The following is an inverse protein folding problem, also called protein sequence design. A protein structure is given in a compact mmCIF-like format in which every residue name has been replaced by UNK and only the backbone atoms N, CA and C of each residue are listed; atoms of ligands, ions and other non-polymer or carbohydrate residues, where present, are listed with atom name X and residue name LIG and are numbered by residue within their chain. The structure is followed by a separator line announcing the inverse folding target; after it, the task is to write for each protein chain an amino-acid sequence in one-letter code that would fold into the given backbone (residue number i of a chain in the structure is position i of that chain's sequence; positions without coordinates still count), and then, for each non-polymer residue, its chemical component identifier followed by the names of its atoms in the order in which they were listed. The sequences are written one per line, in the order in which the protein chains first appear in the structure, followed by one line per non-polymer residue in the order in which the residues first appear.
data_IF_332581636512
#
_entry.id   IF_332581636512
#
_cell.length_a   1.000
_cell.length_b   1.000
_cell.length_c   1.000
_cell.angle_alpha   90.00
_cell.angle_beta   90.00
_cell.angle_gamma   90.00
#
_symmetry.space_group_name_H-M   'P 1'
#
loop_
_entity.id
_entity.type
_entity.pdbx_description
1 polymer ?
#
# COMPACT_ATOMS: atom_id res chain seq x y z
N UNK A 1 21.21 9.22 9.05
CA UNK A 1 20.75 9.03 8.71
C UNK A 1 18.85 9.89 7.90
N UNK A 2 18.26 9.38 7.16
CA UNK A 2 17.24 10.75 6.98
C UNK A 2 16.17 10.41 7.99
N UNK A 3 16.64 9.80 9.20
CA UNK A 3 15.21 9.84 10.32
C UNK A 3 15.69 11.06 10.96
N UNK A 4 14.02 11.28 11.03
CA UNK A 4 13.82 13.05 11.88
C UNK A 4 14.11 14.21 11.22
N UNK A 5 14.57 13.67 9.89
CA UNK A 5 14.43 15.09 8.99
C UNK A 5 13.60 16.03 8.17
N UNK A 6 12.36 15.27 8.79
CA UNK A 6 11.06 15.80 8.82
C UNK A 6 9.98 15.62 10.34
N UNK A 7 9.92 16.45 10.76
CA UNK A 7 9.45 16.51 12.45
C UNK A 7 7.62 16.33 12.06
N UNK A 8 7.36 16.39 10.86
CA UNK A 8 5.68 16.74 10.84
C UNK A 8 5.21 15.79 9.93
N UNK A 9 3.80 16.33 10.13
CA UNK A 9 3.39 14.90 9.55
C UNK A 9 1.87 15.88 8.70
N UNK A 10 0.95 15.53 7.73
CA UNK A 10 1.63 15.42 6.48
C UNK A 10 3.07 15.81 5.54
N UNK A 11 2.88 17.12 5.77
CA UNK A 11 4.01 17.54 5.23
C UNK A 11 5.60 17.64 6.38
N UNK A 12 6.51 17.98 5.57
CA UNK A 12 8.12 18.55 6.53
C UNK A 12 7.98 19.60 6.74
N UNK A 13 7.58 19.95 8.23
CA UNK A 13 7.98 21.12 8.38
C UNK A 13 7.21 22.47 7.96
N UNK A 14 6.39 21.56 7.11
CA UNK A 14 5.41 22.78 6.50
C UNK A 14 5.46 22.87 4.86
N UNK A 15 6.71 22.25 4.38
CA UNK A 15 6.84 22.12 2.51
C UNK A 15 6.79 21.10 2.10
N UNK A 16 6.10 21.06 1.13
CA UNK A 16 5.50 19.99 0.02
C UNK A 16 6.89 19.48 -0.38
N UNK A 17 7.37 20.23 -1.19
CA UNK A 17 8.72 20.48 -1.94
C UNK A 17 9.80 20.70 -0.53
N UNK A 18 10.60 19.94 0.04
CA UNK A 18 11.78 20.72 0.71
C UNK A 18 13.09 20.61 0.05
N UNK A 19 14.08 21.81 0.21
CA UNK A 19 15.37 22.18 -0.12
C UNK A 19 16.28 20.88 0.29
N UNK A 20 16.38 20.48 1.52
CA UNK A 20 17.37 19.40 1.75
C UNK A 20 17.31 18.30 1.55
N UNK A 21 17.98 17.23 1.27
CA UNK A 21 18.28 15.89 0.21
C UNK A 21 17.54 14.68 1.45
N UNK A 22 17.58 15.14 2.54
CA UNK A 22 17.21 14.28 3.09
C UNK A 22 15.58 13.99 3.75
N UNK A 23 15.24 15.51 3.62
CA UNK A 23 13.47 16.20 3.80
C UNK A 23 13.13 15.18 2.53
N UNK A 24 13.57 15.66 0.98
CA UNK A 24 13.76 15.55 -0.11
C UNK A 24 13.34 13.89 0.24
N UNK A 25 14.22 13.16 0.64
CA UNK A 25 13.92 11.49 0.80
C UNK A 25 12.77 11.32 1.60
N UNK A 26 12.44 11.60 2.74
CA UNK A 26 11.27 11.45 3.25
C UNK A 26 10.15 12.00 2.96
N UNK A 27 9.76 12.94 1.58
CA UNK A 27 8.83 13.45 1.21
C UNK A 27 8.37 12.41 -0.13
N UNK A 28 9.93 11.99 -0.65
CA UNK A 28 9.79 10.94 -1.84
C UNK A 28 9.33 9.79 -0.90
N UNK A 29 9.17 9.07 -0.28
CA UNK A 29 8.47 8.01 0.81
C UNK A 29 7.11 8.37 0.83
N UNK A 30 6.72 9.51 1.35
CA UNK A 30 5.21 9.73 1.53
C UNK A 30 4.94 10.08 0.05
N UNK A 31 5.43 10.47 -1.02
CA UNK A 31 4.24 10.80 -2.58
C UNK A 31 4.37 9.29 -2.87
N UNK A 32 5.43 8.53 -2.98
CA UNK A 32 5.50 6.80 -3.39
C UNK A 32 4.39 6.13 -2.65
N UNK A 33 4.05 6.17 -1.41
CA UNK A 33 3.23 5.68 -0.58
C UNK A 33 1.86 6.13 -0.93
N UNK A 34 1.62 7.49 -1.14
CA UNK A 34 0.09 7.87 -1.45
C UNK A 34 -0.49 7.55 -2.93
N UNK A 35 0.50 7.22 -4.33
CA UNK A 35 0.46 6.68 -5.37
C UNK A 35 0.00 5.43 -5.00
N UNK A 36 0.76 4.34 -4.63
CA UNK A 36 0.86 3.11 -4.23
C UNK A 36 -0.74 3.10 -3.58
N UNK A 37 -0.93 3.24 -2.67
CA UNK A 37 -2.42 3.97 -2.22
C UNK A 37 -3.30 4.00 -2.92
N UNK A 38 -3.49 5.50 -3.83
CA UNK A 38 -4.41 4.91 -4.61
C UNK A 38 -4.35 4.08 -5.57
N UNK A 39 -3.10 3.59 -6.06
CA UNK A 39 -3.50 2.25 -7.17
C UNK A 39 -3.96 1.09 -5.90
N UNK A 40 -3.37 0.86 -5.19
CA UNK A 40 -4.71 -0.81 -4.06
C UNK A 40 -6.11 0.25 -4.25
N UNK A 41 -6.09 1.30 -3.86
CA UNK A 41 -7.69 1.86 -3.57
C UNK A 41 -8.57 1.47 -4.77
N UNK A 42 -7.85 1.81 -5.88
CA UNK A 42 -8.51 2.01 -7.43
C UNK A 42 -8.96 0.51 -7.79
N UNK A 43 -7.76 -0.32 -7.69
CA UNK A 43 -7.67 -2.02 -7.85
C UNK A 43 -8.41 -2.81 -6.93
N UNK A 44 -9.14 -2.06 -6.16
CA UNK A 44 -10.44 -2.58 -4.67
C UNK A 44 -11.78 -2.26 -5.43
N UNK A 45 -11.60 -1.06 -6.04
CA UNK A 45 -13.11 -0.71 -6.07
C UNK A 45 -13.15 -1.63 -7.83
N UNK A 46 -12.20 -1.89 -8.66
CA UNK A 46 -13.01 -2.44 -9.42
C UNK A 46 -12.83 -3.76 -8.97
N UNK A 47 -12.38 -4.44 -8.11
CA UNK A 47 -12.79 -5.97 -7.89
C UNK A 47 -13.95 -5.71 -7.07
N UNK A 48 -14.67 -4.62 -6.42
CA UNK A 48 -16.02 -4.69 -5.71
C UNK A 48 -16.91 -4.53 -6.70
N UNK A 49 -16.89 -4.08 -8.04
CA UNK A 49 -17.60 -3.17 -8.84
C UNK A 49 -18.06 -4.97 -9.64
N UNK A 50 -17.15 -5.76 -9.65
CA UNK A 50 -17.24 -7.11 -10.52
C UNK A 50 -18.02 -7.77 -9.29
N UNK A 51 -19.57 -8.04 -9.87
CA UNK A 51 -20.59 -9.05 -9.28
C UNK A 51 -20.02 -10.44 -9.13
N UNK A 52 -18.86 -11.00 -9.57
CA UNK A 52 -18.78 -12.42 -9.87
C UNK A 52 -17.25 -12.93 -9.27
N UNK A 53 -16.56 -11.54 -8.48
CA UNK A 53 -15.65 -12.48 -8.16
C UNK A 53 -15.62 -13.11 -6.68
N UNK A 54 -14.95 -14.56 -6.41
CA UNK A 54 -14.64 -15.25 -5.38
C UNK A 54 -14.38 -14.61 -3.97
N UNK A 55 -15.54 -14.86 -3.00
CA UNK A 55 -15.52 -14.52 -1.94
C UNK A 55 -13.37 -14.58 -0.91
N UNK A 56 -13.13 -15.13 -1.68
CA UNK A 56 -11.76 -15.35 -1.35
C UNK A 56 -11.01 -14.41 -1.68
N UNK A 57 -11.06 -13.22 -3.27
CA UNK A 57 -10.43 -12.59 -3.56
C UNK A 57 -11.25 -10.94 -2.76
N UNK A 58 -12.05 -10.74 -2.63
CA UNK A 58 -13.18 -9.74 -1.83
C UNK A 58 -12.58 -9.85 -0.27
N UNK A 59 -12.36 -10.46 0.23
CA UNK A 59 -11.57 -10.58 1.66
C UNK A 59 -10.05 -10.38 1.61
N UNK A 60 -9.56 -11.10 0.48
CA UNK A 60 -7.42 -10.91 0.26
C UNK A 60 -7.66 -9.13 0.30
N UNK A 61 -8.56 -9.08 -1.28
CA UNK A 61 -8.85 -7.30 -0.92
C UNK A 61 -9.27 -6.31 -0.40
N UNK A 62 -9.94 -6.61 1.04
CA UNK A 62 -10.51 -5.49 2.01
C UNK A 62 -9.37 -5.76 2.88
N UNK A 63 -8.52 -7.38 3.31
CA UNK A 63 -7.16 -7.24 4.06
C UNK A 63 -6.01 -6.66 3.52
N UNK A 64 -5.76 -6.34 2.48
CA UNK A 64 -4.76 -5.94 1.70
C UNK A 64 -4.90 -4.08 2.13
N UNK A 65 -6.38 -3.66 1.67
CA UNK A 65 -6.50 -2.09 2.31
C UNK A 65 -6.56 -1.90 3.65
N UNK A 66 -7.19 -2.48 4.47
CA UNK A 66 -6.90 -2.68 6.19
C UNK A 66 -5.55 -2.36 6.65
N UNK A 67 -4.71 -3.49 5.93
CA UNK A 67 -3.30 -3.47 6.07
C UNK A 67 -2.67 -2.06 5.48
N UNK A 68 -3.03 -2.24 4.58
CA UNK A 68 -2.32 -0.20 3.90
C UNK A 68 -2.83 0.36 4.72
N UNK A 69 -3.98 0.62 4.86
CA UNK A 69 -4.51 2.14 5.83
C UNK A 69 -3.95 1.61 7.60
N UNK A 70 -3.65 0.74 7.95
CA UNK A 70 -2.79 0.49 9.47
C UNK A 70 -1.50 0.90 9.11
N UNK A 71 -0.93 0.38 7.78
CA UNK A 71 0.57 0.94 7.46
C UNK A 71 0.80 2.25 7.73
N UNK A 72 -0.05 3.19 6.69
CA UNK A 72 -0.01 4.58 7.05
C UNK A 72 0.08 4.83 8.43
N UNK A 73 -1.37 4.60 9.36
CA UNK A 73 -1.23 4.92 10.28
C UNK A 73 -0.40 4.59 11.51
N UNK A 74 0.81 3.53 11.31
CA UNK A 74 1.83 3.11 11.85
C UNK A 74 2.67 4.07 11.26
N UNK A 75 2.85 4.18 10.03
CA UNK A 75 4.22 5.11 9.28
C UNK A 75 3.87 6.81 9.51
N UNK A 76 2.82 7.15 10.26
CA UNK A 76 2.37 8.52 11.16
C UNK A 76 3.01 8.21 12.60
N UNK A 77 2.49 7.45 13.03
CA UNK A 77 3.20 7.24 14.39
C UNK A 77 4.42 7.33 14.59
N UNK A 78 5.16 6.58 13.34
CA UNK A 78 6.64 6.64 13.60
C UNK A 78 7.13 8.02 13.95
N UNK A 79 6.60 8.72 13.73
CA UNK A 79 6.90 10.19 13.64
C UNK A 79 6.71 10.68 14.46
N UNK A 80 5.36 10.55 15.59
CA UNK A 80 5.22 10.81 16.79
C UNK A 80 5.72 10.07 17.91
N UNK A 81 6.51 8.87 17.90
CA UNK A 81 6.93 8.48 18.62
C UNK A 81 8.54 8.20 18.92
N UNK A 82 8.77 9.43 18.54
CA UNK A 82 10.12 9.90 17.54
C UNK A 82 11.42 9.01 17.23
N UNK A 83 10.76 8.42 16.30
CA UNK A 83 11.85 7.34 15.36
C UNK A 83 11.79 6.32 16.42
N UNK A 84 10.94 5.69 17.32
CA UNK A 84 11.39 4.82 18.42
C UNK A 84 11.93 3.55 17.38
N UNK A 85 12.25 2.43 17.85
CA UNK A 85 13.08 1.36 17.27
C UNK A 85 11.80 0.41 17.50
N UNK A 86 11.34 0.09 18.33
CA UNK A 86 9.80 -0.82 18.01
C UNK A 86 8.91 -0.37 17.19
N UNK A 87 8.95 0.72 17.30
CA UNK A 87 7.54 1.29 16.07
C UNK A 87 8.08 1.64 14.48
N UNK A 88 9.56 1.47 14.11
CA UNK A 88 10.13 1.50 12.76
C UNK A 88 10.13 -0.31 13.05
N UNK A 89 10.45 -1.09 13.65
CA UNK A 89 10.41 -2.12 13.46
C UNK A 89 8.92 -2.77 12.63
N UNK A 90 8.01 -2.21 13.77
CA UNK A 90 6.44 -2.83 13.31
C UNK A 90 5.92 -2.22 12.19
N UNK A 91 6.30 -0.69 11.58
CA UNK A 91 6.06 -0.34 10.30
C UNK A 91 6.67 -1.25 9.17
N UNK A 92 8.11 -1.82 9.37
CA UNK A 92 8.39 -2.69 8.37
C UNK A 92 7.73 -4.51 8.20
N UNK A 93 7.95 -4.44 9.31
CA UNK A 93 6.81 -5.99 9.60
C UNK A 93 5.25 -5.68 8.55
N UNK A 94 4.93 -4.58 8.78
CA UNK A 94 2.96 -4.69 8.32
C UNK A 94 3.69 -3.92 6.58
N UNK A 95 4.49 -3.31 6.37
CA UNK A 95 4.61 -2.94 4.80
C UNK A 95 4.98 -4.63 4.38
N UNK A 96 5.81 -5.84 5.34
CA UNK A 96 5.93 -6.64 4.52
C UNK A 96 4.52 -7.91 4.34
N UNK A 97 3.89 -7.15 5.36
CA UNK A 97 2.47 -7.78 5.24
C UNK A 97 1.31 -7.41 4.49
N UNK A 98 1.85 -5.88 3.72
CA UNK A 98 0.99 -5.38 2.65
C UNK A 98 1.32 -5.81 1.14
N UNK A 99 2.46 -6.08 1.37
CA UNK A 99 3.66 -6.98 0.11
C UNK A 99 2.87 -8.22 -0.06
N UNK A 100 2.62 -9.11 0.84
CA UNK A 100 2.28 -10.35 0.84
C UNK A 100 0.95 -10.70 0.29
N UNK A 101 0.06 -9.45 0.89
CA UNK A 101 -1.42 -9.62 0.23
C UNK A 101 -1.34 -9.38 -0.68
N UNK A 102 -0.89 -8.06 -1.53
CA UNK A 102 -0.92 -8.04 -2.79
C UNK A 102 -0.01 -8.30 -3.85
N UNK A 103 0.33 -9.62 -3.35
CA UNK A 103 1.20 -10.41 -4.65
C UNK A 103 0.65 -11.67 -4.62
N UNK A 104 -0.69 -11.74 -3.08
CA UNK A 104 -1.45 -12.92 -2.97
C UNK A 104 -2.59 -12.78 -4.02
N UNK A 105 -2.81 -11.40 -3.85
CA UNK A 105 -4.34 -11.10 -4.73
C UNK A 105 -3.61 -11.25 -5.98
N UNK A 106 -2.84 -10.63 -7.00
CA UNK A 106 -1.90 -10.73 -8.19
C UNK A 106 -2.24 -12.35 -8.89
N UNK A 107 -1.79 -12.73 -7.88
CA UNK A 107 -1.39 -14.37 -8.13
C UNK A 107 -2.91 -14.72 -8.19
N UNK A 108 -4.03 -14.90 -7.67
CA UNK A 108 -5.09 -15.43 -7.46
C UNK A 108 -5.49 -14.97 -8.46
N UNK A 109 -5.62 -13.68 -8.87
CA UNK A 109 -6.38 -12.96 -9.90
C UNK A 109 -6.07 -13.53 -11.18
N UNK A 110 -4.56 -13.63 -11.76
CA UNK A 110 -3.95 -14.27 -12.72
C UNK A 110 -4.30 -16.02 -12.98
N UNK A 111 -4.56 -16.51 -11.52
CA UNK A 111 -4.38 -18.06 -11.60
C UNK A 111 -6.05 -18.64 -11.71
N UNK A 112 -7.02 -17.69 -11.32
CA UNK A 112 -8.34 -18.22 -11.82
C UNK A 112 -8.59 -18.50 -13.13
N UNK A 113 -9.58 -19.90 -13.20
CA UNK A 113 -9.68 -20.65 -14.60
C UNK A 113 -10.31 -19.66 -15.50
N UNK A 114 -11.60 -19.05 -14.97
CA UNK A 114 -12.10 -17.71 -16.03
C UNK A 114 -11.99 -17.29 -16.73
N UNK A 115 -10.09 -16.92 -16.80
CA UNK A 115 -9.64 -15.83 -17.13
C UNK A 115 -9.05 -16.94 -19.05
N UNK A 116 -9.07 -18.04 -18.91
CA UNK A 116 -8.67 -18.96 -20.42
C UNK A 116 -9.70 -18.13 -21.39
N UNK A 117 -9.15 -17.89 -22.54
CA UNK A 117 -10.38 -17.18 -23.57
C UNK A 117 -10.53 -19.02 -24.16
N UNK A 118 -11.82 -18.80 -24.28
CA UNK A 118 -12.60 -19.70 -25.12
C UNK A 118 -12.13 -19.38 -26.54
N UNK A 119 -11.10 -19.95 -27.14
CA UNK A 119 -11.24 -19.61 -28.57
C UNK A 119 -12.44 -19.97 -29.39
N UNK A 120 -12.46 -19.06 -30.68
CA UNK A 120 -14.05 -19.52 -31.33
C UNK A 120 -14.00 -21.28 -31.43
N UNK A 121 -15.28 -21.58 -30.95
CA UNK A 121 -15.47 -22.90 -31.82
C UNK A 121 -15.51 -22.88 -32.90
N UNK A 122 -14.74 -23.50 -34.17
CA UNK A 122 -14.78 -23.70 -35.38
C UNK A 122 -15.86 -24.53 -35.27
N UNK A 123 -17.15 -24.39 -35.90
CA UNK A 123 -18.45 -25.04 -36.03
C UNK A 123 -18.17 -25.63 -37.66
#
# INVERSE_FOLDING_TARGET
GAFGACTEWPLCNGDVIPEFRLQMNHMFHRYVAAVVGLFVLYSLHLGFRGRMQPVEIRVLSMSAVALFVAQVVVGAFVIWADFSQDVRALHLAMATAVWIAVSALVVMTFSSPGSRWSGPSNG
#
